data_IF_666093604778
#
_entry.id   IF_666093604778
#
_cell.length_a   1.000
_cell.length_b   1.000
_cell.length_c   1.000
_cell.angle_alpha   90.00
_cell.angle_beta   90.00
_cell.angle_gamma   90.00
#
_symmetry.space_group_name_H-M   'P 1'
#
loop_
_entity.id
_entity.type
_entity.pdbx_description
1 polymer ?
#
# COMPACT_ATOMS: atom_id res chain seq x y z
N UNK A 1 -5.62 -38.06 51.68
CA UNK A 1 -5.41 -38.35 50.15
C UNK A 1 -6.52 -38.40 49.18
N UNK A 2 -7.95 -38.02 49.45
CA UNK A 2 -8.78 -37.83 48.33
C UNK A 2 -8.71 -36.44 47.76
N UNK A 3 -8.01 -35.47 48.80
CA UNK A 3 -7.98 -34.56 47.93
C UNK A 3 -6.64 -33.68 47.33
N UNK A 4 -5.68 -35.15 47.49
CA UNK A 4 -4.42 -35.04 46.83
C UNK A 4 -4.57 -35.22 45.31
N UNK A 5 -5.43 -36.44 45.10
CA UNK A 5 -5.74 -36.91 44.21
C UNK A 5 -7.43 -36.28 43.45
N UNK A 6 -7.91 -35.88 43.80
CA UNK A 6 -8.68 -34.60 43.24
C UNK A 6 -7.86 -33.78 42.40
N UNK A 7 -6.98 -33.27 43.40
CA UNK A 7 -6.10 -31.54 42.75
C UNK A 7 -5.61 -32.55 41.48
N UNK A 8 -4.83 -33.23 41.58
CA UNK A 8 -3.95 -33.64 40.53
C UNK A 8 -4.43 -34.64 39.09
N UNK A 9 -5.71 -34.92 39.46
CA UNK A 9 -6.69 -35.35 38.09
C UNK A 9 -7.06 -33.89 37.98
N UNK A 10 -7.55 -32.80 38.31
CA UNK A 10 -7.60 -31.49 37.99
C UNK A 10 -6.77 -30.88 37.43
N UNK A 11 -5.43 -30.77 37.44
CA UNK A 11 -4.51 -30.32 37.01
C UNK A 11 -4.08 -30.92 35.81
N UNK A 12 -4.43 -32.10 36.00
CA UNK A 12 -3.81 -33.34 34.49
C UNK A 12 -5.13 -32.98 33.56
N UNK A 13 -6.38 -32.56 34.14
CA UNK A 13 -7.45 -32.46 33.03
C UNK A 13 -7.33 -30.83 32.50
N UNK A 14 -6.69 -29.77 33.41
CA UNK A 14 -6.51 -28.44 33.19
C UNK A 14 -4.97 -28.59 31.97
N UNK A 15 -4.18 -29.14 31.95
CA UNK A 15 -2.93 -29.50 31.22
C UNK A 15 -3.20 -29.70 29.55
N UNK A 16 -3.52 -31.27 30.04
CA UNK A 16 -4.37 -31.90 28.80
C UNK A 16 -4.97 -30.29 28.01
N UNK A 17 -6.11 -30.11 28.64
CA UNK A 17 -6.86 -29.03 27.52
C UNK A 17 -6.10 -27.74 27.18
N UNK A 18 -5.00 -27.45 27.95
CA UNK A 18 -4.22 -26.37 27.41
C UNK A 18 -3.35 -27.01 26.42
N UNK A 19 -2.65 -28.22 26.27
CA UNK A 19 -2.08 -28.71 25.05
C UNK A 19 -2.77 -28.96 23.68
N UNK A 20 -4.30 -29.52 24.39
CA UNK A 20 -5.16 -29.52 22.83
C UNK A 20 -5.51 -27.87 22.44
N UNK A 21 -5.50 -26.92 23.05
CA UNK A 21 -5.94 -25.87 22.51
C UNK A 21 -4.29 -25.68 22.17
N UNK A 22 -3.45 -25.56 22.52
CA UNK A 22 -2.21 -24.96 22.00
C UNK A 22 -1.91 -25.55 20.39
N UNK A 23 -2.34 -26.84 20.96
CA UNK A 23 -1.90 -27.84 19.08
C UNK A 23 -2.68 -27.25 18.16
N UNK A 24 -4.09 -27.62 18.59
CA UNK A 24 -5.38 -27.10 17.55
C UNK A 24 -4.83 -25.82 17.04
N UNK A 25 -4.87 -24.71 17.49
CA UNK A 25 -4.68 -23.93 17.72
C UNK A 25 -3.88 -23.17 16.65
N UNK A 26 -2.53 -23.77 16.82
CA UNK A 26 -1.00 -24.05 15.70
C UNK A 26 -2.03 -24.49 14.02
N UNK A 27 -2.14 -25.84 14.31
CA UNK A 27 -2.77 -26.55 13.44
C UNK A 27 -3.96 -25.62 12.30
N UNK A 28 -4.89 -25.00 12.91
CA UNK A 28 -5.78 -24.63 12.12
C UNK A 28 -5.08 -23.06 11.92
N UNK A 29 -4.31 -22.63 12.05
CA UNK A 29 -3.28 -20.87 11.72
C UNK A 29 -2.74 -22.00 10.74
N UNK A 30 -1.96 -23.22 10.37
CA UNK A 30 -1.51 -23.21 9.04
C UNK A 30 -2.35 -24.03 8.22
N UNK A 31 -3.35 -24.40 8.35
CA UNK A 31 -4.41 -24.42 7.61
C UNK A 31 -4.59 -23.69 7.13
N UNK A 32 -5.11 -22.13 7.66
CA UNK A 32 -5.73 -21.38 6.92
C UNK A 32 -4.82 -20.36 6.32
N UNK A 33 -3.36 -20.71 6.67
CA UNK A 33 -2.50 -20.00 6.02
C UNK A 33 -1.83 -20.97 4.74
N UNK A 34 -2.15 -21.63 4.41
CA UNK A 34 -2.06 -22.90 3.36
C UNK A 34 -3.34 -22.54 2.64
N UNK A 35 -4.76 -22.28 2.59
CA UNK A 35 -5.41 -21.74 2.11
C UNK A 35 -5.07 -20.61 1.75
N UNK A 36 -4.85 -19.33 1.75
CA UNK A 36 -4.43 -18.53 1.74
C UNK A 36 -3.31 -18.33 0.27
N UNK A 37 -2.32 -19.18 0.16
CA UNK A 37 -1.45 -19.37 -0.48
C UNK A 37 -1.91 -19.83 -1.39
N UNK A 38 -3.16 -21.07 -1.30
CA UNK A 38 -3.05 -21.92 -2.78
C UNK A 38 -3.68 -20.77 -3.19
N UNK A 39 -5.11 -20.07 -2.75
CA UNK A 39 -5.86 -19.56 -3.34
C UNK A 39 -4.74 -17.99 -4.48
N UNK A 40 -3.88 -17.74 -3.71
CA UNK A 40 -3.02 -16.99 -4.44
C UNK A 40 -2.22 -17.60 -5.85
N UNK A 41 -1.98 -18.65 -5.35
CA UNK A 41 -0.80 -19.61 -6.35
C UNK A 41 -1.55 -19.62 -7.62
N UNK A 42 -3.26 -20.46 -7.18
CA UNK A 42 -4.27 -19.91 -8.49
C UNK A 42 -4.75 -18.90 -9.22
N UNK A 43 -4.20 -17.90 -8.63
CA UNK A 43 -4.41 -16.95 -9.46
C UNK A 43 -3.24 -15.97 -10.21
N UNK A 44 -2.03 -16.77 -9.54
CA UNK A 44 -1.14 -16.19 -10.42
C UNK A 44 -0.88 -17.36 -11.31
N UNK A 45 -0.80 -18.77 -11.31
CA UNK A 45 -0.56 -19.67 -12.56
C UNK A 45 -1.54 -20.22 -13.01
N UNK A 46 -2.98 -20.19 -12.10
CA UNK A 46 -4.25 -20.63 -12.94
C UNK A 46 -4.70 -19.73 -14.27
N UNK A 47 -4.50 -19.62 -15.77
CA UNK A 47 -5.27 -18.84 -16.16
C UNK A 47 -6.34 -17.71 -16.12
N UNK A 48 -6.87 -19.13 -15.64
CA UNK A 48 -8.86 -19.06 -15.18
C UNK A 48 -8.97 -17.87 -14.36
N UNK A 49 -8.44 -18.47 -13.09
CA UNK A 49 -8.39 -17.96 -11.71
C UNK A 49 -7.66 -16.30 -12.08
N UNK A 50 -6.44 -16.31 -13.17
CA UNK A 50 -5.60 -14.94 -12.89
C UNK A 50 -7.15 -14.30 -13.86
N UNK A 51 -7.78 -14.47 -15.30
CA UNK A 51 -8.41 -13.44 -15.97
C UNK A 51 -9.87 -13.22 -15.29
N UNK A 52 -10.31 -14.00 -14.89
CA UNK A 52 -11.31 -13.95 -13.90
C UNK A 52 -11.02 -12.89 -12.24
N UNK A 53 -9.51 -12.72 -12.13
CA UNK A 53 -9.18 -11.93 -10.62
C UNK A 53 -9.15 -10.56 -11.59
N UNK A 54 -8.18 -10.69 -12.49
CA UNK A 54 -7.75 -8.95 -13.36
C UNK A 54 -8.87 -8.46 -14.34
N UNK A 55 -10.04 -9.48 -14.51
CA UNK A 55 -10.63 -8.54 -15.09
C UNK A 55 -11.99 -8.72 -15.44
N UNK A 56 -12.85 -9.24 -14.31
CA UNK A 56 -13.88 -9.44 -13.51
C UNK A 56 -14.66 -9.35 -12.48
N UNK A 57 -15.03 -7.76 -12.09
CA UNK A 57 -15.25 -7.09 -10.94
C UNK A 57 -15.82 -7.74 -10.07
N UNK A 58 -16.95 -9.07 -10.53
CA UNK A 58 -18.07 -9.80 -9.67
C UNK A 58 -17.38 -10.84 -9.64
N UNK A 59 -16.17 -11.04 -10.21
CA UNK A 59 -15.75 -12.75 -9.83
C UNK A 59 -15.52 -13.47 -8.00
N UNK A 60 -15.94 -14.48 -8.20
CA UNK A 60 -16.01 -15.18 -6.48
C UNK A 60 -15.92 -16.62 -7.04
N UNK A 61 -15.40 -17.41 -6.02
CA UNK A 61 -15.11 -18.49 -5.97
C UNK A 61 -14.66 -18.89 -4.66
N UNK A 62 -15.46 -20.26 -4.30
CA UNK A 62 -14.81 -21.31 -3.18
C UNK A 62 -14.28 -22.25 -3.35
N UNK A 63 -12.90 -22.83 -2.83
CA UNK A 63 -12.24 -23.98 -3.00
C UNK A 63 -12.10 -24.52 -1.35
N UNK A 64 -12.11 -25.58 -1.26
CA UNK A 64 -12.24 -26.37 -0.35
C UNK A 64 -11.20 -27.07 -0.45
N UNK A 65 -10.65 -27.96 0.43
CA UNK A 65 -9.69 -28.60 1.06
C UNK A 65 -9.76 -29.58 1.65
N UNK A 66 -9.60 -31.11 1.72
CA UNK A 66 -9.68 -32.14 2.70
C UNK A 66 -8.79 -32.63 2.89
N UNK A 67 -7.50 -32.94 4.43
CA UNK A 67 -6.86 -33.70 4.71
C UNK A 67 -5.55 -32.68 3.61
N UNK A 68 -5.47 -31.29 3.69
CA UNK A 68 -4.28 -30.71 2.74
C UNK A 68 -2.47 -31.59 3.43
N UNK A 69 -2.56 -32.01 4.36
CA UNK A 69 -1.20 -32.37 4.93
C UNK A 69 -0.73 -34.00 5.14
N UNK A 70 -2.28 -34.53 4.77
CA UNK A 70 -2.58 -36.08 4.89
C UNK A 70 -3.08 -36.75 5.42
N UNK A 71 -4.31 -37.71 5.85
CA UNK A 71 -5.01 -38.09 6.79
C UNK A 71 -5.19 -37.35 8.21
N UNK A 72 -6.32 -37.46 8.30
CA UNK A 72 -6.82 -36.48 9.70
C UNK A 72 -6.00 -35.26 9.93
N UNK A 73 -5.60 -33.97 8.92
CA UNK A 73 -4.90 -32.94 9.22
C UNK A 73 -5.80 -31.96 8.92
N UNK A 74 -7.19 -32.17 9.13
CA UNK A 74 -8.13 -31.25 9.16
C UNK A 74 -8.28 -30.38 8.16
N UNK A 75 -9.12 -29.31 7.77
CA UNK A 75 -9.30 -28.94 6.07
C UNK A 75 -9.49 -27.76 6.37
N UNK A 76 -9.73 -26.76 4.87
CA UNK A 76 -10.31 -25.56 4.86
C UNK A 76 -10.72 -25.04 3.69
N UNK A 77 -11.72 -24.02 4.16
CA UNK A 77 -12.46 -23.52 2.94
C UNK A 77 -11.68 -22.00 2.59
N UNK A 78 -11.85 -22.03 1.49
CA UNK A 78 -11.21 -20.71 1.09
C UNK A 78 -12.01 -19.66 0.45
N UNK A 79 -12.54 -18.58 0.24
CA UNK A 79 -13.73 -18.03 -0.52
C UNK A 79 -12.98 -16.63 -0.86
N UNK A 80 -12.75 -16.43 -2.12
CA UNK A 80 -12.52 -15.40 -3.01
C UNK A 80 -13.72 -14.75 -3.29
N UNK A 81 -13.32 -12.89 -3.48
CA UNK A 81 -14.22 -12.38 -4.22
C UNK A 81 -13.59 -10.76 -4.63
N UNK A 82 -13.81 -10.34 -5.91
CA UNK A 82 -13.30 -9.41 -6.55
C UNK A 82 -14.14 -8.17 -5.72
N UNK A 83 -13.51 -7.28 -5.00
CA UNK A 83 -14.00 -5.82 -4.81
C UNK A 83 -14.36 -5.20 -6.00
N UNK A 84 -13.23 -4.91 -7.02
CA UNK A 84 -12.81 -4.25 -8.24
C UNK A 84 -12.26 -5.31 -9.38
N UNK A 85 -12.15 -5.03 -10.59
CA UNK A 85 -10.66 -5.69 -11.42
C UNK A 85 -9.87 -5.52 -10.75
N UNK A 86 -8.84 -6.31 -10.81
CA UNK A 86 -7.56 -6.96 -10.39
C UNK A 86 -7.30 -6.90 -8.12
N UNK A 87 -8.69 -6.60 -7.55
CA UNK A 87 -8.79 -6.29 -6.02
C UNK A 87 -9.64 -7.63 -5.48
N UNK A 88 -8.82 -8.34 -4.76
CA UNK A 88 -9.77 -9.67 -4.35
C UNK A 88 -9.80 -9.32 -2.79
N UNK A 89 -10.45 -9.65 -2.02
CA UNK A 89 -11.02 -10.10 -0.27
C UNK A 89 -10.88 -11.64 -0.78
N UNK A 90 -9.83 -12.09 0.27
CA UNK A 90 -9.38 -13.19 0.28
C UNK A 90 -9.89 -13.83 1.99
N UNK A 91 -10.53 -14.63 2.68
CA UNK A 91 -11.35 -15.03 3.47
C UNK A 91 -11.30 -17.03 3.78
N UNK A 92 -10.04 -17.12 4.72
CA UNK A 92 -10.06 -18.58 4.63
C UNK A 92 -10.56 -19.24 5.67
N UNK A 93 -11.11 -20.22 6.10
CA UNK A 93 -11.27 -20.97 7.29
C UNK A 93 -11.10 -22.29 7.70
N UNK A 94 -10.11 -22.51 8.06
CA UNK A 94 -8.93 -23.64 8.42
C UNK A 94 -9.92 -24.17 9.62
N UNK A 95 -10.34 -25.73 9.55
CA UNK A 95 -10.98 -26.40 10.25
C UNK A 95 -10.24 -27.52 10.90
N UNK A 96 -10.19 -28.00 12.21
CA UNK A 96 -9.61 -28.81 12.54
C UNK A 96 -10.41 -30.06 13.83
N UNK A 97 -10.83 -30.82 13.46
CA UNK A 97 -11.70 -31.83 14.69
C UNK A 97 -10.53 -32.22 15.60
N UNK A 98 -11.29 -32.00 17.33
CA UNK A 98 -10.61 -31.78 18.43
C UNK A 98 -11.00 -33.05 19.12
N UNK A 99 -12.06 -34.02 18.06
CA UNK A 99 -12.79 -34.90 18.75
C UNK A 99 -13.99 -34.39 19.76
N UNK A 100 -14.91 -35.22 19.82
CA UNK A 100 -16.34 -35.26 20.44
C UNK A 100 -17.26 -34.13 19.91
N UNK A 101 -17.57 -34.79 18.24
CA UNK A 101 -18.34 -33.37 17.70
C UNK A 101 -17.95 -32.31 17.58
N UNK A 102 -16.69 -31.94 18.38
CA UNK A 102 -15.88 -29.95 18.54
C UNK A 102 -14.80 -30.12 17.53
N UNK A 103 -15.20 -29.09 17.24
CA UNK A 103 -13.41 -28.19 15.96
C UNK A 103 -12.79 -27.14 16.40
N UNK A 104 -11.83 -27.08 16.37
CA UNK A 104 -11.09 -25.61 16.51
C UNK A 104 -11.17 -24.87 14.96
N UNK A 105 -11.31 -23.55 15.49
CA UNK A 105 -11.66 -22.58 13.79
C UNK A 105 -10.47 -21.94 14.13
N UNK A 106 -10.03 -21.12 12.62
CA UNK A 106 -9.52 -19.81 12.78
C UNK A 106 -9.76 -19.37 11.23
N UNK A 107 -10.09 -18.10 11.34
CA UNK A 107 -10.64 -17.56 10.19
C UNK A 107 -9.60 -16.28 9.74
N UNK A 108 -9.28 -16.43 9.31
CA UNK A 108 -8.14 -15.12 8.07
C UNK A 108 -8.89 -14.33 6.93
N UNK A 109 -8.34 -13.56 7.22
CA UNK A 109 -8.70 -12.17 6.08
C UNK A 109 -8.10 -11.52 5.49
N UNK A 110 -7.51 -11.59 4.09
CA UNK A 110 -6.72 -10.83 3.65
C UNK A 110 -7.25 -9.81 2.23
N UNK A 111 -6.95 -8.84 2.00
CA UNK A 111 -6.99 -7.94 0.70
C UNK A 111 -6.10 -8.07 0.26
N UNK A 112 -5.96 -8.59 -1.27
CA UNK A 112 -4.79 -8.46 -2.60
C UNK A 112 -5.59 -7.41 -3.78
N UNK A 113 -4.48 -6.96 -4.03
CA UNK A 113 -4.49 -6.11 -5.45
C UNK A 113 -2.89 -6.79 -6.78
N UNK A 114 -3.33 -6.66 -7.62
CA UNK A 114 -2.48 -6.44 -8.61
C UNK A 114 -2.33 -5.08 -9.61
N UNK A 115 -1.33 -4.54 -10.05
CA UNK A 115 -1.60 -3.30 -10.70
C UNK A 115 -1.43 -3.44 -12.31
N UNK A 116 -2.76 -3.56 -13.06
CA UNK A 116 -3.00 -4.12 -14.53
C UNK A 116 -3.08 -2.70 -15.24
N UNK A 117 -3.17 -1.84 -15.13
CA UNK A 117 -3.40 -0.79 -16.14
C UNK A 117 -2.61 -0.33 -17.28
N UNK A 118 -2.85 -0.44 -18.05
CA UNK A 118 -2.21 0.31 -19.58
C UNK A 118 -1.98 2.03 -18.69
N UNK A 119 0.18 2.03 -19.39
CA UNK A 119 0.19 3.37 -19.01
C UNK A 119 -0.22 4.79 -20.24
N UNK A 120 -1.22 4.40 -21.11
CA UNK A 120 -2.02 4.80 -22.15
C UNK A 120 -3.44 6.07 -21.59
N UNK A 121 -3.89 5.16 -20.48
CA UNK A 121 -5.22 5.97 -19.97
C UNK A 121 -5.59 6.09 -18.83
N UNK A 122 -4.98 5.50 -17.98
CA UNK A 122 -4.95 5.08 -16.47
C UNK A 122 -4.53 6.58 -15.82
N UNK A 123 -3.76 7.77 -15.85
CA UNK A 123 -3.55 8.79 -14.79
C UNK A 123 -4.12 10.14 -14.94
N UNK A 124 -5.06 9.91 -16.38
CA UNK A 124 -5.39 11.44 -16.54
C UNK A 124 -4.53 11.94 -16.65
N UNK A 125 -4.71 13.53 -16.25
CA UNK A 125 -4.55 15.23 -16.06
C UNK A 125 -4.11 15.24 -14.33
N UNK A 126 -3.65 13.98 -13.82
CA UNK A 126 -3.33 13.57 -12.40
C UNK A 126 -1.98 13.79 -11.80
N UNK A 127 -1.89 14.91 -11.14
CA UNK A 127 -0.42 15.23 -10.79
C UNK A 127 -0.18 14.64 -9.04
N UNK A 128 -1.25 14.04 -8.84
CA UNK A 128 -1.10 12.83 -7.88
C UNK A 128 -2.45 12.21 -8.10
N UNK A 129 -1.66 10.81 -7.44
CA UNK A 129 -2.82 9.24 -7.94
C UNK A 129 -2.48 8.48 -6.85
N UNK A 130 -3.40 8.22 -6.15
CA UNK A 130 -3.23 7.04 -5.13
C UNK A 130 -4.37 6.11 -5.46
N UNK A 131 -4.35 4.90 -5.46
CA UNK A 131 -4.92 3.77 -5.77
C UNK A 131 -5.68 3.39 -4.41
N UNK A 132 -5.71 4.09 -3.32
CA UNK A 132 -6.14 3.67 -2.12
C UNK A 132 -6.73 5.34 -1.74
N UNK A 133 -6.37 5.80 -0.72
CA UNK A 133 -6.59 7.31 0.19
C UNK A 133 -5.48 7.84 -0.42
N UNK A 134 -5.39 9.17 -0.37
CA UNK A 134 -4.74 10.26 -0.62
C UNK A 134 -4.83 10.75 1.24
N UNK A 135 -4.12 11.00 2.04
CA UNK A 135 -4.00 11.85 2.77
C UNK A 135 -2.69 12.43 3.38
N UNK A 136 -3.83 13.88 3.25
CA UNK A 136 -2.68 15.24 3.65
C UNK A 136 -2.38 15.37 5.09
N UNK A 137 -1.19 15.29 6.01
CA UNK A 137 -1.16 15.92 7.24
C UNK A 137 -0.22 16.72 7.68
N UNK A 138 0.11 17.97 8.25
CA UNK A 138 0.89 18.73 8.76
C UNK A 138 1.65 19.16 7.95
N UNK A 139 1.27 19.23 6.29
CA UNK A 139 2.38 19.54 5.55
C UNK A 139 1.70 20.33 4.59
N UNK A 140 2.82 21.36 3.49
CA UNK A 140 2.42 21.58 2.48
C UNK A 140 2.57 21.27 1.57
N UNK A 141 1.26 20.85 0.61
CA UNK A 141 1.16 20.01 -0.81
C UNK A 141 0.89 21.01 -1.95
N UNK A 142 1.13 21.04 -3.25
CA UNK A 142 1.23 21.28 -3.87
C UNK A 142 0.63 20.45 -5.30
N UNK A 143 -0.77 19.96 -6.09
CA UNK A 143 -1.07 19.62 -7.23
C UNK A 143 -0.35 20.31 -8.47
N UNK A 144 0.61 20.83 -8.96
CA UNK A 144 0.56 22.31 -9.61
C UNK A 144 0.47 21.20 -11.63
N UNK A 145 -0.32 21.58 -12.21
CA UNK A 145 -0.63 21.39 -13.66
C UNK A 145 -1.53 20.35 -14.23
N UNK A 146 -2.08 19.97 -12.95
CA UNK A 146 -2.79 18.63 -12.75
C UNK A 146 -3.76 18.51 -11.72
N UNK A 147 -4.41 17.25 -12.00
CA UNK A 147 -5.68 17.13 -11.07
C UNK A 147 -5.06 16.23 -9.88
N UNK A 148 -5.85 15.98 -8.41
CA UNK A 148 -5.50 15.07 -7.59
C UNK A 148 -6.37 13.61 -7.54
N UNK A 149 -5.98 12.86 -7.56
CA UNK A 149 -6.73 11.43 -7.68
C UNK A 149 -6.70 10.39 -6.61
N UNK A 150 -7.75 10.02 -6.43
CA UNK A 150 -7.75 9.00 -5.23
C UNK A 150 -8.96 8.24 -5.48
N UNK A 151 -8.50 6.62 -5.65
CA UNK A 151 -9.66 5.46 -6.20
C UNK A 151 -10.33 5.09 -4.89
N UNK A 152 -9.90 6.21 -3.58
CA UNK A 152 -11.15 5.91 -2.18
C UNK A 152 -11.02 7.21 -1.69
N UNK A 153 -10.69 7.66 -0.57
CA UNK A 153 -10.89 8.80 0.02
C UNK A 153 -9.40 9.87 -0.22
N UNK A 154 -10.27 11.10 -0.39
CA UNK A 154 -9.10 12.48 -0.61
C UNK A 154 -9.17 13.28 1.18
N UNK A 155 -8.27 13.55 1.77
CA UNK A 155 -8.81 13.45 3.14
C UNK A 155 -7.13 14.58 3.83
N UNK A 156 -7.88 15.33 3.71
CA UNK A 156 -6.93 16.84 4.35
C UNK A 156 -7.10 17.33 5.84
N UNK A 157 -6.24 16.70 6.81
CA UNK A 157 -6.59 16.87 7.94
C UNK A 157 -5.45 17.45 8.77
N UNK A 158 -5.54 17.47 10.01
CA UNK A 158 -4.99 18.44 11.49
C UNK A 158 -4.77 19.78 10.76
N UNK A 159 -3.85 20.51 11.58
CA UNK A 159 -3.57 21.86 11.89
C UNK A 159 -2.19 22.11 11.07
N UNK A 160 -1.75 23.72 10.51
CA UNK A 160 -0.87 23.71 9.47
C UNK A 160 -0.99 23.03 8.58
N UNK A 161 -1.73 22.66 7.90
CA UNK A 161 -1.92 22.48 6.26
C UNK A 161 -2.78 23.11 5.42
N UNK A 162 -1.55 23.37 4.19
CA UNK A 162 -2.27 23.44 3.31
C UNK A 162 -2.03 23.10 1.96
N UNK A 163 -3.40 22.83 1.45
CA UNK A 163 -3.07 21.92 0.08
C UNK A 163 -3.56 22.99 -1.20
N UNK A 164 -2.88 22.93 -2.22
CA UNK A 164 -3.44 23.52 -3.53
C UNK A 164 -3.53 22.39 -4.51
N UNK A 165 -4.67 23.15 -5.44
CA UNK A 165 -4.95 21.45 -6.46
C UNK A 165 -5.16 22.65 -7.63
N UNK A 166 -3.96 22.58 -8.67
CA UNK A 166 -4.57 23.62 -10.02
C UNK A 166 -5.54 22.98 -10.61
N UNK A 167 -5.72 22.06 -10.89
CA UNK A 167 -7.33 21.39 -11.71
C UNK A 167 -8.36 20.88 -10.10
N UNK A 168 -8.84 19.67 -10.76
CA UNK A 168 -9.78 19.26 -9.96
C UNK A 168 -8.75 18.40 -8.70
N UNK A 169 -10.32 18.19 -7.56
CA UNK A 169 -9.97 16.85 -6.79
C UNK A 169 -10.98 15.82 -7.75
N UNK A 170 -10.78 14.64 -7.35
CA UNK A 170 -11.06 13.34 -8.11
C UNK A 170 -11.33 12.13 -7.17
N UNK A 171 -12.44 12.23 -6.16
CA UNK A 171 -11.95 10.71 -5.23
C UNK A 171 -13.59 9.84 -5.26
N UNK A 172 -13.03 9.21 -5.86
CA UNK A 172 -13.91 8.09 -5.95
C UNK A 172 -14.98 7.34 -4.50
N UNK A 173 -14.00 7.75 -3.31
CA UNK A 173 -14.62 7.70 -2.38
C UNK A 173 -14.89 9.42 -1.73
N UNK A 174 -14.58 9.62 -0.93
CA UNK A 174 -14.69 10.88 -0.07
C UNK A 174 -13.67 12.07 -0.22
N UNK A 175 -14.50 13.02 -0.51
CA UNK A 175 -13.29 14.20 0.05
C UNK A 175 -14.17 14.58 1.32
N UNK A 176 -12.82 14.82 2.21
CA UNK A 176 -12.55 15.37 3.50
C UNK A 176 -11.79 16.86 4.03
N UNK A 177 -12.53 17.89 4.35
CA UNK A 177 -11.57 18.76 4.39
C UNK A 177 -12.40 18.87 6.17
N UNK A 178 -11.22 19.03 7.07
CA UNK A 178 -10.87 19.07 8.37
C UNK A 178 -11.22 20.60 8.51
N UNK A 179 -11.13 21.09 9.43
CA UNK A 179 -11.85 22.72 10.29
C UNK A 179 -10.67 23.14 10.26
N UNK A 180 -9.31 22.66 10.74
CA UNK A 180 -8.14 23.24 10.61
C UNK A 180 -7.28 22.87 9.84
N UNK A 181 -7.42 22.47 8.40
CA UNK A 181 -6.55 22.48 7.41
C UNK A 181 -7.12 24.10 6.51
N UNK A 182 -6.69 24.26 5.62
CA UNK A 182 -6.93 25.36 4.32
C UNK A 182 -6.36 24.34 2.41
N UNK A 183 -7.60 24.19 2.08
CA UNK A 183 -7.50 23.69 0.51
C UNK A 183 -7.70 24.53 -0.52
N UNK A 184 -6.92 24.79 -1.29
CA UNK A 184 -7.20 26.11 -2.13
C UNK A 184 -7.46 25.18 -3.81
N UNK A 185 -8.63 24.96 -4.01
CA UNK A 185 -8.68 24.01 -5.46
C UNK A 185 -9.26 25.13 -6.46
N UNK A 186 -8.41 24.85 -7.19
CA UNK A 186 -9.00 25.96 -8.49
C UNK A 186 -9.95 25.41 -9.32
N UNK A 187 -9.89 24.29 -9.67
CA UNK A 187 -11.04 23.23 -10.65
C UNK A 187 -12.26 22.74 -9.69
N UNK A 188 -13.00 21.16 -9.77
CA UNK A 188 -13.78 20.89 -9.37
C UNK A 188 -13.65 20.14 -7.96
N UNK A 189 -14.22 19.63 -7.42
CA UNK A 189 -14.47 18.34 -6.48
C UNK A 189 -15.42 17.16 -6.72
N UNK A 190 -14.76 16.59 -7.51
CA UNK A 190 -16.14 15.21 -7.64
C UNK A 190 -15.51 14.46 -6.74
N UNK A 191 -16.47 14.01 -5.58
CA UNK A 191 -16.69 12.79 -4.50
C UNK A 191 -18.06 12.18 -4.12
N UNK A 192 -17.90 10.90 -4.09
CA UNK A 192 -19.60 10.51 -2.99
C UNK A 192 -19.90 11.33 -2.28
N UNK A 193 -19.28 12.40 -1.55
CA UNK A 193 -19.89 12.64 -0.37
C UNK A 193 -20.15 14.47 -0.64
N UNK A 194 -19.23 14.72 -1.68
CA UNK A 194 -19.30 16.30 -1.99
C UNK A 194 -20.84 16.75 -2.87
N UNK A 195 -22.05 18.02 -2.28
CA UNK A 195 -22.50 18.06 -2.35
C UNK A 195 -23.46 18.99 -3.53
N UNK A 196 -22.06 19.78 -4.37
CA UNK A 196 -22.30 20.62 -5.51
C UNK A 196 -23.07 19.85 -6.37
N UNK A 197 -23.79 18.96 -6.08
CA UNK A 197 -25.09 18.35 -6.99
C UNK A 197 -26.18 18.74 -7.64
N UNK A 198 -26.26 19.98 -7.23
CA UNK A 198 -27.36 20.70 -8.13
C UNK A 198 -27.61 20.98 -9.40
N UNK A 199 -26.38 21.05 -10.05
CA UNK A 199 -26.49 21.24 -11.29
C UNK A 199 -25.35 20.28 -12.28
N UNK A 200 -25.53 18.61 -11.91
CA UNK A 200 -25.64 17.78 -12.64
C UNK A 200 -23.89 17.35 -13.19
N UNK A 201 -23.47 16.58 -12.55
CA UNK A 201 -21.91 15.31 -12.65
C UNK A 201 -21.08 15.87 -11.33
N UNK A 202 -21.02 14.25 -10.31
CA UNK A 202 -20.86 12.83 -10.89
C UNK A 202 -19.65 12.41 -9.77
N UNK A 203 -19.93 11.13 -9.30
CA UNK A 203 -18.50 10.28 -9.05
C UNK A 203 -17.61 10.06 -9.70
N UNK A 204 -16.39 10.59 -9.51
CA UNK A 204 -15.74 9.69 -10.33
C UNK A 204 -15.14 8.57 -10.46
N UNK A 205 -14.95 7.88 -11.53
CA UNK A 205 -14.64 6.03 -11.27
C UNK A 205 -13.51 6.35 -11.07
N UNK A 206 -13.18 4.54 -10.52
CA UNK A 206 -11.91 4.00 -10.21
C UNK A 206 -11.14 4.50 -11.00
N UNK A 207 -9.59 4.47 -11.46
CA UNK A 207 -8.58 4.42 -12.14
C UNK A 207 -8.00 3.19 -12.03
N UNK A 208 -7.81 2.16 -13.14
CA UNK A 208 -7.25 1.05 -12.64
C UNK A 208 -5.42 1.52 -12.49
N UNK A 209 -5.38 0.76 -11.58
CA UNK A 209 -3.51 1.00 -11.06
C UNK A 209 -2.62 0.66 -12.01
N UNK A 210 -1.93 1.86 -12.79
CA UNK A 210 -0.80 1.10 -14.04
C UNK A 210 0.22 0.09 -13.50
N UNK A 211 0.42 -0.84 -14.68
CA UNK A 211 1.86 -1.61 -14.03
C UNK A 211 2.67 -0.73 -14.17
N UNK A 212 3.62 -0.85 -13.09
CA UNK A 212 4.60 -0.33 -12.67
C UNK A 212 6.07 -1.15 -12.10
N UNK A 213 6.87 -1.56 -13.24
CA UNK A 213 8.16 -2.38 -12.55
C UNK A 213 9.72 -1.93 -12.20
N UNK A 214 9.45 -1.76 -10.70
CA UNK A 214 10.06 -0.91 -10.01
C UNK A 214 11.45 -2.18 -9.97
N UNK A 215 11.72 -3.10 -9.87
CA UNK A 215 12.96 -4.39 -9.79
C UNK A 215 12.46 -5.84 -10.16
N UNK A 216 11.87 -5.85 -10.95
CA UNK A 216 12.35 -6.82 -12.02
C UNK A 216 13.49 -7.04 -12.57
N UNK A 217 13.88 -8.63 -13.07
CA UNK A 217 15.00 -8.94 -14.14
C UNK A 217 15.41 -7.84 -15.25
N UNK A 218 13.69 -7.57 -15.40
CA UNK A 218 13.65 -6.70 -16.85
C UNK A 218 14.35 -5.68 -17.15
N UNK A 219 15.45 -5.44 -18.09
CA UNK A 219 16.33 -4.63 -18.72
C UNK A 219 15.64 -3.22 -18.10
N UNK A 220 14.44 -2.97 -17.96
CA UNK A 220 13.46 -1.57 -18.39
C UNK A 220 12.92 -1.71 -17.36
N UNK A 221 13.62 -2.25 -16.19
CA UNK A 221 12.76 -2.14 -15.28
C UNK A 221 13.20 -1.04 -14.59
N UNK A 222 12.72 0.03 -13.00
CA UNK A 222 13.08 1.22 -13.00
C UNK A 222 14.83 1.31 -12.53
N UNK A 223 14.45 0.17 -11.44
CA UNK A 223 16.17 -0.41 -10.83
C UNK A 223 17.55 -0.57 -12.01
N UNK A 224 17.00 -1.09 -13.22
CA UNK A 224 17.48 -1.58 -14.23
C UNK A 224 18.19 -0.32 -14.57
N UNK A 225 17.44 0.49 -15.17
CA UNK A 225 16.94 1.79 -15.77
C UNK A 225 18.27 2.56 -15.04
N UNK A 226 18.27 2.73 -13.64
CA UNK A 226 18.69 3.26 -12.70
C UNK A 226 20.16 3.58 -12.41
N UNK A 227 20.69 1.63 -12.35
CA UNK A 227 21.58 1.29 -12.09
C UNK A 227 22.30 1.31 -13.74
N UNK A 228 21.97 1.53 -14.61
CA UNK A 228 23.01 1.65 -16.25
C UNK A 228 22.99 3.60 -16.24
N UNK A 229 22.17 3.78 -15.93
CA UNK A 229 22.51 5.60 -15.59
C UNK A 229 23.58 6.21 -14.52
N UNK A 230 23.48 5.09 -13.64
CA UNK A 230 24.37 5.49 -12.37
C UNK A 230 23.73 6.13 -11.19
N UNK A 231 22.65 6.94 -11.27
CA UNK A 231 21.93 6.59 -10.11
C UNK A 231 20.95 5.90 -9.62
N UNK A 232 21.89 4.44 -9.00
CA UNK A 232 21.06 4.23 -7.83
C UNK A 232 21.75 3.84 -6.72
N UNK A 233 21.21 4.00 -5.32
CA UNK A 233 21.57 4.62 -4.58
C UNK A 233 20.81 2.65 -3.48
N UNK A 234 21.74 2.40 -2.14
CA UNK A 234 21.25 1.58 -0.92
C UNK A 234 20.66 3.36 -0.27
N UNK A 235 19.54 2.53 0.58
CA UNK A 235 19.32 3.35 2.35
C UNK A 235 20.28 4.32 2.44
N UNK A 236 21.13 3.48 2.82
CA UNK A 236 22.35 4.43 2.81
C UNK A 236 23.52 5.52 2.37
N UNK A 237 23.36 5.05 1.51
CA UNK A 237 24.31 5.98 0.09
C UNK A 237 23.27 7.44 -0.10
N UNK A 238 21.89 7.03 -0.10
CA UNK A 238 21.05 8.16 -0.38
C UNK A 238 20.88 8.68 1.19
N UNK A 239 20.84 8.86 2.35
CA UNK A 239 21.19 9.24 3.61
C UNK A 239 22.39 10.32 3.47
N UNK A 240 23.26 9.58 3.59
CA UNK A 240 24.81 10.50 3.14
C UNK A 240 24.60 11.52 1.89
N UNK A 241 24.03 11.17 0.82
CA UNK A 241 23.61 12.23 0.18
C UNK A 241 22.65 13.08 0.86
N UNK A 242 21.42 13.31 1.05
CA UNK A 242 20.97 14.16 2.01
C UNK A 242 21.82 14.90 2.70
N UNK A 243 22.54 14.00 3.46
CA UNK A 243 23.36 14.73 4.61
C UNK A 243 24.18 15.58 4.28
N UNK A 244 24.89 15.33 2.96
CA UNK A 244 25.90 16.21 2.47
C UNK A 244 25.19 17.50 1.65
N UNK A 245 23.75 17.51 1.25
CA UNK A 245 23.15 18.76 0.74
C UNK A 245 21.75 19.45 1.93
N UNK A 246 22.04 18.95 3.30
CA UNK A 246 22.07 19.89 4.55
C UNK A 246 21.99 21.09 4.27
N UNK A 247 20.51 22.12 4.02
CA UNK A 247 20.65 23.66 4.11
C UNK A 247 21.48 23.60 2.61
N UNK A 248 20.46 23.15 1.85
CA UNK A 248 21.25 23.44 0.45
C UNK A 248 20.58 22.42 -0.49
N UNK A 249 20.49 22.48 -2.22
CA UNK A 249 20.03 21.91 -3.38
C UNK A 249 20.32 20.07 -3.24
N UNK A 250 19.46 19.23 -3.40
CA UNK A 250 19.85 17.82 -3.78
C UNK A 250 19.45 17.73 -5.11
N UNK A 251 19.85 17.69 -6.50
CA UNK A 251 19.46 17.98 -7.71
C UNK A 251 19.65 16.37 -7.99
N UNK A 252 17.98 15.79 -8.64
CA UNK A 252 18.21 14.46 -9.00
C UNK A 252 18.22 14.63 -10.67
N UNK A 253 19.68 14.39 -11.33
CA UNK A 253 19.81 14.83 -12.83
C UNK A 253 19.44 13.80 -13.71
N UNK A 254 19.34 12.72 -13.48
CA UNK A 254 18.82 11.36 -14.40
C UNK A 254 17.04 11.10 -14.88
N UNK A 255 16.72 10.98 -15.19
CA UNK A 255 15.61 10.55 -15.94
C UNK A 255 14.79 9.41 -14.48
N UNK A 256 15.58 8.51 -14.41
CA UNK A 256 14.93 7.63 -12.96
C UNK A 256 16.15 7.67 -12.35
N UNK A 257 15.84 7.97 -11.04
CA UNK A 257 17.00 7.98 -9.64
C UNK A 257 16.41 6.72 -8.58
N UNK A 258 16.56 5.33 -8.68
CA UNK A 258 16.37 4.53 -7.81
C UNK A 258 17.02 4.53 -6.39
N UNK A 259 16.31 4.19 -5.34
CA UNK A 259 16.74 3.94 -3.92
C UNK A 259 15.98 2.48 -3.32
N UNK A 260 17.17 1.82 -2.86
CA UNK A 260 16.62 -0.17 -2.52
C UNK A 260 17.10 0.27 -0.94
N UNK A 261 15.87 0.47 -0.78
CA UNK A 261 15.42 0.42 0.87
C UNK A 261 14.12 1.94 1.00
N UNK A 262 14.13 2.28 2.29
CA UNK A 262 13.30 3.54 2.50
C UNK A 262 14.20 5.01 2.57
N UNK A 263 13.51 6.17 2.32
CA UNK A 263 14.03 7.21 2.07
C UNK A 263 13.18 8.13 3.04
N UNK A 264 13.76 8.35 4.06
CA UNK A 264 13.71 9.37 5.54
C UNK A 264 14.47 11.20 5.12
N UNK A 265 13.53 11.50 4.40
CA UNK A 265 13.95 12.93 4.07
C UNK A 265 13.26 14.04 5.05
N UNK A 266 14.43 14.18 5.79
CA UNK A 266 14.11 15.38 6.95
C UNK A 266 15.18 16.42 7.11
N UNK A 267 15.05 17.34 7.71
CA UNK A 267 15.70 18.40 8.07
C UNK A 267 15.52 19.55 6.74
N UNK A 268 16.46 20.90 6.75
CA UNK A 268 16.20 21.82 5.66
C UNK A 268 16.55 21.30 4.52
N UNK A 269 16.63 20.37 3.63
CA UNK A 269 17.16 19.59 2.27
C UNK A 269 15.83 20.36 1.32
N UNK A 270 16.74 20.51 0.46
CA UNK A 270 15.38 21.09 -0.87
C UNK A 270 16.07 20.02 -2.48
N UNK A 271 15.16 19.05 -2.35
CA UNK A 271 15.00 17.85 -3.15
C UNK A 271 14.15 18.68 -4.08
N UNK A 272 15.03 18.29 -5.59
CA UNK A 272 14.61 18.83 -7.02
C UNK A 272 14.29 18.21 -7.93
N UNK A 273 14.37 17.93 -9.06
CA UNK A 273 13.86 17.46 -10.12
C UNK A 273 13.70 18.41 -11.56
N UNK A 274 14.68 19.01 -11.55
CA UNK A 274 13.85 20.43 -12.71
C UNK A 274 14.04 20.16 -13.91
N UNK A 275 14.59 18.95 -14.36
CA UNK A 275 14.40 18.62 -15.47
C UNK A 275 13.47 17.18 -16.14
N UNK A 276 12.72 17.22 -15.08
CA UNK A 276 12.10 15.72 -15.45
C UNK A 276 12.96 14.67 -14.42
N UNK A 277 12.67 13.87 -13.80
CA UNK A 277 12.67 12.83 -13.13
C UNK A 277 12.42 12.75 -12.43
N UNK A 278 12.02 10.97 -12.21
CA UNK A 278 11.18 9.86 -11.11
C UNK A 278 12.28 9.58 -10.03
N UNK A 279 11.92 10.32 -8.51
CA UNK A 279 12.50 9.04 -7.45
C UNK A 279 11.85 8.05 -7.56
N UNK A 280 12.28 6.98 -7.46
CA UNK A 280 11.47 5.34 -6.94
C UNK A 280 12.46 4.94 -6.02
N UNK A 281 11.43 4.59 -4.57
CA UNK A 281 11.94 4.56 -3.49
C UNK A 281 11.71 2.62 -3.38
N UNK A 282 11.97 2.02 -3.33
CA UNK A 282 11.61 0.57 -2.94
C UNK A 282 10.61 0.39 -1.80
N UNK A 283 11.16 0.87 -0.79
CA UNK A 283 9.75 0.99 0.47
C UNK A 283 8.99 2.09 0.69
N UNK A 284 9.33 2.58 2.33
CA UNK A 284 8.49 3.94 2.31
C UNK A 284 9.58 5.02 1.88
N UNK A 285 8.56 6.27 1.44
CA UNK A 285 9.42 7.22 1.00
C UNK A 285 8.35 8.37 2.55
N UNK A 286 9.68 8.60 3.50
CA UNK A 286 8.99 9.59 4.57
C UNK A 286 9.60 11.03 4.52
N UNK A 287 8.48 12.03 4.65
CA UNK A 287 9.06 13.28 4.66
C UNK A 287 8.67 13.49 5.99
N UNK A 288 10.07 13.77 6.65
CA UNK A 288 10.00 13.93 8.80
C UNK A 288 9.89 15.28 9.14
N UNK A 289 10.22 15.13 10.15
CA UNK A 289 10.34 16.10 11.03
C UNK A 289 11.30 17.17 10.73
N UNK A 290 11.17 18.66 11.79
CA UNK A 290 11.84 19.99 12.02
C UNK A 290 12.94 19.48 12.18
N UNK A 291 13.51 18.34 12.78
CA UNK A 291 14.71 17.54 13.39
C UNK A 291 15.19 16.83 12.89
N UNK A 292 16.68 17.12 12.23
CA UNK A 292 17.47 15.79 11.99
C UNK A 292 18.56 15.53 12.67
N UNK A 293 19.08 13.88 13.15
CA UNK A 293 19.72 14.08 14.00
C UNK A 293 21.16 12.79 13.42
N UNK A 294 20.77 12.55 12.22
CA UNK A 294 21.95 11.51 11.80
C UNK A 294 23.26 12.43 11.22
N UNK A 295 23.41 13.56 10.34
CA UNK A 295 24.42 14.18 10.03
C UNK A 295 25.09 15.09 11.28
N UNK A 296 25.46 14.39 12.23
CA UNK A 296 26.75 14.62 12.85
C UNK A 296 26.55 16.34 13.63
N UNK A 297 25.17 16.56 13.66
CA UNK A 297 24.67 17.56 14.27
C UNK A 297 23.27 17.93 14.16
N UNK A 298 22.46 18.44 15.26
CA UNK A 298 21.06 18.57 15.12
C UNK A 298 20.64 19.87 14.19
N UNK A 299 19.93 19.63 13.39
CA UNK A 299 19.66 20.66 12.44
C UNK A 299 18.00 20.86 11.78
N UNK A 300 17.47 21.89 11.95
CA UNK A 300 16.27 22.18 12.39
C UNK A 300 16.31 23.20 10.54
N UNK A 301 14.66 22.73 10.48
CA UNK A 301 14.06 23.03 9.03
C UNK A 301 13.38 22.03 8.60
N UNK A 302 12.32 22.51 7.82
CA UNK A 302 11.34 21.35 7.00
C UNK A 302 12.05 21.12 5.20
N UNK A 303 11.82 19.93 5.07
CA UNK A 303 11.98 19.53 3.54
C UNK A 303 11.45 20.33 2.75
N UNK A 304 11.62 20.85 1.48
CA UNK A 304 11.09 21.08 0.31
C UNK A 304 11.63 20.03 -0.70
N UNK A 305 10.61 19.64 -1.50
CA UNK A 305 10.53 18.83 -2.97
C UNK A 305 9.72 19.53 -3.77
N UNK A 306 10.29 19.42 -5.19
CA UNK A 306 10.02 19.79 -6.05
C UNK A 306 10.12 18.41 -7.52
N UNK A 307 9.18 18.13 -8.22
CA UNK A 307 9.28 17.49 -9.38
C UNK A 307 8.96 18.25 -10.87
N UNK A 308 9.63 18.69 -11.66
CA UNK A 308 9.35 19.26 -12.53
C UNK A 308 8.90 18.16 -13.65
N UNK A 309 7.41 18.56 -14.23
CA UNK A 309 7.07 17.71 -15.61
C UNK A 309 7.32 18.00 -16.85
N UNK A 310 8.12 17.07 -17.46
CA UNK A 310 8.35 17.42 -18.67
C UNK A 310 7.55 16.28 -19.73
N UNK A 311 6.88 16.02 -20.77
CA UNK A 311 6.01 15.75 -21.57
C UNK A 311 7.17 14.27 -22.55
N UNK A 312 6.81 13.59 -22.20
CA UNK A 312 7.35 12.17 -22.48
C UNK A 312 8.63 11.87 -21.55
N UNK A 313 8.87 12.11 -20.28
CA UNK A 313 9.73 12.15 -19.21
C UNK A 313 9.24 11.53 -18.29
N UNK A 314 9.67 10.68 -17.87
CA UNK A 314 8.84 10.48 -16.50
C UNK A 314 9.27 11.46 -14.74
N UNK A 315 8.36 11.68 -14.53
CA UNK A 315 8.60 12.77 -13.26
C UNK A 315 7.86 12.07 -12.17
N UNK A 316 8.31 12.82 -11.24
CA UNK A 316 7.73 12.89 -9.74
C UNK A 316 8.06 11.49 -8.75
N UNK A 317 7.51 11.14 -7.56
CA UNK A 317 7.80 10.39 -6.47
C UNK A 317 7.15 8.96 -6.73
N UNK A 318 8.08 7.60 -6.87
CA UNK A 318 7.31 6.47 -6.86
C UNK A 318 7.26 6.01 -5.53
N UNK A 319 6.77 5.10 -4.39
CA UNK A 319 7.20 3.94 -3.75
C UNK A 319 6.65 2.76 -3.58
N UNK A 320 7.65 1.72 -3.54
CA UNK A 320 6.92 0.30 -3.19
C UNK A 320 5.93 0.42 -2.48
N UNK A 321 5.90 1.10 -1.02
CA UNK A 321 4.79 1.19 -0.05
C UNK A 321 3.90 1.83 -0.17
N UNK A 322 4.60 3.25 1.21
CA UNK A 322 4.13 4.57 1.55
C UNK A 322 5.00 5.42 1.36
N UNK A 323 4.12 6.34 0.67
CA UNK A 323 4.72 8.03 0.55
C UNK A 323 3.90 8.38 1.72
N UNK A 324 4.39 9.08 2.61
CA UNK A 324 3.86 9.74 3.70
C UNK A 324 4.62 11.30 3.75
N UNK A 325 3.64 12.12 3.05
CA UNK A 325 3.90 14.13 3.51
C UNK A 325 3.98 14.28 4.51
#
# INVERSE_FOLDING_TARGET
MLFLGMFFLNTSLTEKAIAISQVSGVTTYYLAEAGINEMIWLMVNDSGYEENFMYNDSWSTTTIRNNPFGPDTGAYTVTASNTSAAHCDIIVNGLFDIGGGKYAQRVIKTNIFRAVGTSTSAIEDSAGYADGNITITNSYVKFLGGSAHSNLTFDVNNQNVEVFVDNDVRAFGNYLEHSNASTTILGWIYSANWASYAQGTGTTPQIVMPAIDFNSADPDSYKNQAISSGSFYTESDFDDLICSKMNSELVLAQDVTYVSGAVNLNGPVDLKSPNGGLLVVEDDFIVGSKSYKKCGSKRYGMPNISFAHIDGKPSGILSGKKVRL
#
